data_IF_796386734280
#
_entry.id   IF_796386734280
#
_cell.length_a   1.000
_cell.length_b   1.000
_cell.length_c   1.000
_cell.angle_alpha   90.00
_cell.angle_beta   90.00
_cell.angle_gamma   90.00
#
_symmetry.space_group_name_H-M   'P 1'
#
loop_
_entity.id
_entity.type
_entity.pdbx_description
1 polymer ?
#
# COMPACT_ATOMS: atom_id res chain seq x y z
N UNK A 1 25.94 -11.34 4.86
CA UNK A 1 24.71 -11.86 3.79
C UNK A 1 24.83 -10.70 2.43
N UNK A 2 25.28 -10.38 1.27
CA UNK A 2 25.20 -9.50 -0.07
C UNK A 2 24.10 -10.07 0.26
N UNK A 3 22.68 -9.36 -0.15
CA UNK A 3 21.91 -9.63 -0.61
C UNK A 3 21.51 -9.36 -2.72
N UNK A 4 20.80 -10.04 -3.18
CA UNK A 4 20.66 -9.82 -4.54
C UNK A 4 20.22 -8.69 -5.01
N UNK A 5 21.16 -7.15 -5.14
CA UNK A 5 20.75 -5.56 -5.12
C UNK A 5 19.66 -5.82 -6.62
N UNK A 6 19.79 -6.25 -7.16
CA UNK A 6 19.42 -6.54 -8.84
C UNK A 6 18.06 -7.43 -8.85
N UNK A 7 17.94 -8.12 -7.82
CA UNK A 7 16.19 -8.53 -7.63
C UNK A 7 15.52 -7.47 -6.91
N UNK A 8 14.09 -6.96 -7.83
CA UNK A 8 12.90 -6.52 -7.08
C UNK A 8 12.46 -7.45 -6.22
N UNK A 9 11.94 -6.30 -4.69
CA UNK A 9 10.87 -7.02 -3.63
C UNK A 9 9.87 -6.62 -3.62
N UNK A 10 8.54 -7.21 -3.82
CA UNK A 10 7.71 -6.15 -3.62
C UNK A 10 6.73 -7.09 -2.46
N UNK A 11 6.89 -6.14 -1.38
CA UNK A 11 6.07 -6.33 0.21
C UNK A 11 4.41 -5.96 -0.18
N UNK A 12 3.45 -6.99 -0.58
CA UNK A 12 2.17 -6.56 -0.66
C UNK A 12 1.49 -6.47 0.57
N UNK A 13 0.63 -5.66 0.29
CA UNK A 13 -0.85 -5.46 0.96
C UNK A 13 -0.08 -4.62 2.27
N UNK A 14 0.43 -3.20 1.50
CA UNK A 14 0.55 -1.87 2.49
C UNK A 14 -1.10 -1.45 2.58
N UNK A 15 -1.44 -1.15 3.73
CA UNK A 15 -2.68 -0.48 3.98
C UNK A 15 -3.41 -1.55 4.77
N UNK A 16 -3.03 -2.53 4.58
CA UNK A 16 -4.03 -3.27 5.50
C UNK A 16 -2.81 -4.59 6.24
N UNK A 17 -3.70 -5.05 7.36
CA UNK A 17 -3.16 -6.40 8.12
C UNK A 17 -3.92 -6.90 8.48
N UNK A 18 -4.12 -8.52 8.82
CA UNK A 18 -4.93 -9.43 9.44
C UNK A 18 -4.62 -9.58 10.95
N UNK A 19 -3.29 -8.77 11.27
CA UNK A 19 -2.82 -9.37 12.70
C UNK A 19 -3.47 -7.79 13.08
N UNK A 20 -4.03 -7.03 12.91
CA UNK A 20 -5.13 -6.27 13.82
C UNK A 20 -5.80 -6.89 14.78
N UNK A 21 -5.97 -7.73 15.00
CA UNK A 21 -6.22 -8.26 16.01
C UNK A 21 -5.57 -7.61 17.86
N UNK A 22 -6.46 -8.09 18.73
CA UNK A 22 -6.05 -6.74 20.23
C UNK A 22 -5.31 -7.15 20.70
N UNK A 23 -4.16 -8.07 20.43
CA UNK A 23 -2.93 -8.58 20.72
C UNK A 23 -1.56 -8.73 20.00
N UNK A 24 -1.92 -7.63 18.45
CA UNK A 24 -0.20 -7.25 17.81
C UNK A 24 0.30 -5.54 18.81
N UNK A 25 1.36 -6.05 19.20
CA UNK A 25 2.03 -4.93 18.89
C UNK A 25 2.01 -3.78 17.94
N UNK A 26 2.57 -2.63 18.26
CA UNK A 26 2.57 -1.71 17.13
C UNK A 26 4.33 -2.10 16.35
N UNK A 27 4.81 -2.87 16.94
CA UNK A 27 6.34 -3.11 16.31
C UNK A 27 6.36 -4.04 15.57
N UNK A 28 4.89 -4.83 15.38
CA UNK A 28 4.57 -6.13 14.45
C UNK A 28 4.21 -5.44 12.64
N UNK A 29 3.56 -4.32 13.04
CA UNK A 29 2.82 -3.88 11.80
C UNK A 29 3.69 -3.46 11.07
N UNK A 30 3.12 -3.10 9.38
CA UNK A 30 3.92 -2.41 8.23
C UNK A 30 3.29 -1.11 8.52
N UNK A 31 4.24 -0.67 9.06
CA UNK A 31 3.34 1.24 9.41
C UNK A 31 4.18 2.02 8.36
N UNK A 32 3.64 3.40 7.73
CA UNK A 32 4.46 4.11 6.98
C UNK A 32 5.59 4.66 7.44
N UNK A 33 6.03 4.51 8.81
CA UNK A 33 7.24 4.68 9.14
C UNK A 33 8.49 3.59 8.79
N UNK A 34 8.00 2.14 9.15
CA UNK A 34 8.90 0.89 8.68
C UNK A 34 8.37 1.25 7.18
N UNK A 35 7.82 1.87 5.85
CA UNK A 35 7.91 1.52 5.09
C UNK A 35 9.06 2.26 4.61
N UNK A 36 8.92 3.84 5.39
CA UNK A 36 9.95 4.79 5.26
C UNK A 36 11.79 4.04 5.16
N UNK A 37 11.63 3.68 6.48
CA UNK A 37 13.15 3.20 6.98
C UNK A 37 13.61 2.03 5.93
N UNK A 38 12.89 0.86 5.28
CA UNK A 38 13.00 0.06 4.23
C UNK A 38 13.60 0.53 3.09
N UNK A 39 12.41 1.15 2.70
CA UNK A 39 12.71 1.87 1.43
C UNK A 39 13.84 2.70 1.29
N UNK A 40 13.76 3.70 2.23
CA UNK A 40 15.25 4.52 1.97
C UNK A 40 16.38 3.81 2.30
N UNK A 41 16.65 2.38 2.94
CA UNK A 41 17.72 1.42 2.88
C UNK A 41 17.90 0.14 2.03
N UNK A 42 16.52 0.29 1.05
CA UNK A 42 16.24 -1.12 0.26
C UNK A 42 16.01 -0.37 -0.98
N UNK A 43 16.48 0.08 -1.83
CA UNK A 43 16.20 0.82 -2.93
C UNK A 43 15.54 -0.08 -4.21
N UNK A 44 15.62 -1.39 -4.52
CA UNK A 44 15.13 -2.78 -4.55
C UNK A 44 13.64 -3.06 -4.10
N UNK A 45 12.95 -2.47 -2.77
CA UNK A 45 11.71 -2.79 -2.28
C UNK A 45 10.91 -1.68 -2.60
N UNK A 46 9.45 -2.45 -3.17
CA UNK A 46 8.45 -1.82 -3.35
C UNK A 46 7.00 -2.60 -2.85
N UNK A 47 5.95 -1.88 -3.24
CA UNK A 47 4.69 -2.58 -2.31
C UNK A 47 3.63 -2.42 -3.07
N UNK A 48 2.52 -3.49 -3.20
CA UNK A 48 1.18 -2.99 -3.28
C UNK A 48 0.51 -2.55 -2.39
N UNK A 49 -0.06 -1.76 -2.57
CA UNK A 49 -1.69 -0.88 -1.87
C UNK A 49 -2.73 -1.86 -1.96
N UNK A 50 -3.50 -2.21 -0.42
CA UNK A 50 -4.22 -2.93 -0.65
C UNK A 50 -5.41 -2.22 -0.04
N UNK A 51 -6.80 -1.85 -0.72
CA UNK A 51 -7.68 -0.87 -0.13
C UNK A 51 -8.49 -1.85 0.46
N UNK A 52 -8.79 -1.74 2.22
CA UNK A 52 -10.04 -2.56 2.26
C UNK A 52 -10.40 -1.83 3.60
N UNK A 53 -11.46 -0.65 3.45
CA UNK A 53 -11.98 0.31 4.09
C UNK A 53 -12.49 -0.14 5.57
N UNK A 54 -12.55 -1.66 5.54
CA UNK A 54 -13.06 -2.03 6.98
C UNK A 54 -12.26 -2.37 8.72
N UNK A 55 -10.97 -1.83 7.81
CA UNK A 55 -9.79 -1.73 8.48
C UNK A 55 -9.29 0.07 9.29
N UNK A 56 -10.51 0.56 9.18
CA UNK A 56 -10.16 1.75 9.73
C UNK A 56 -9.27 2.08 11.12
N UNK A 57 -9.51 1.31 11.96
CA UNK A 57 -9.09 1.44 13.34
C UNK A 57 -7.81 1.18 13.67
N UNK A 58 -7.02 0.01 12.47
CA UNK A 58 -5.66 -0.13 12.70
C UNK A 58 -4.33 1.12 12.11
N UNK A 59 -3.96 1.21 13.18
CA UNK A 59 -2.69 2.28 13.23
C UNK A 59 -2.00 2.09 11.24
N UNK A 60 -2.30 0.85 10.97
CA UNK A 60 -1.45 0.89 9.59
C UNK A 60 -2.04 1.00 8.03
N UNK A 61 -3.57 1.41 8.39
CA UNK A 61 -4.48 1.58 7.81
C UNK A 61 -4.57 2.71 6.94
N UNK A 62 -4.73 2.13 5.51
CA UNK A 62 -4.80 3.37 4.29
C UNK A 62 -5.75 4.37 4.23
N UNK A 63 -6.53 3.91 5.35
CA UNK A 63 -7.71 5.21 5.93
C UNK A 63 -7.94 5.40 7.31
N UNK A 64 -7.92 6.46 7.40
CA UNK A 64 -8.22 6.83 8.85
C UNK A 64 -10.35 6.61 8.76
N UNK A 65 -10.22 7.00 9.59
CA UNK A 65 -12.25 7.15 10.56
C UNK A 65 -12.60 7.99 9.36
N UNK A 66 -12.59 9.07 9.22
CA UNK A 66 -13.12 10.02 8.19
C UNK A 66 -13.21 9.61 6.52
N UNK A 67 -12.78 8.18 6.24
CA UNK A 67 -11.83 8.11 4.85
C UNK A 67 -11.10 8.76 4.42
N UNK A 68 -10.11 8.97 5.00
CA UNK A 68 -8.67 10.24 4.27
C UNK A 68 -7.59 8.85 4.43
N UNK A 69 -6.72 9.48 3.57
CA UNK A 69 -5.34 8.78 3.63
C UNK A 69 -4.98 10.11 4.90
N UNK A 70 -3.95 8.59 6.18
CA UNK A 70 -3.53 9.43 7.20
C UNK A 70 -2.17 10.11 6.57
N UNK A 71 -1.84 11.27 7.46
CA UNK A 71 -0.79 12.05 7.04
C UNK A 71 0.98 11.75 6.57
N UNK A 72 1.33 10.63 7.55
CA UNK A 72 2.52 9.87 7.29
C UNK A 72 2.36 9.08 6.04
N UNK A 73 1.11 8.33 5.59
CA UNK A 73 0.49 7.57 4.73
C UNK A 73 1.17 8.50 3.32
N UNK A 74 0.54 9.90 3.33
CA UNK A 74 0.77 10.52 2.66
C UNK A 74 2.22 10.98 2.34
N UNK A 75 3.07 10.96 3.48
CA UNK A 75 4.04 11.36 3.33
C UNK A 75 4.82 10.33 2.37
N UNK A 76 4.72 9.37 2.72
CA UNK A 76 5.43 8.48 2.52
C UNK A 76 5.31 8.04 0.79
N UNK A 77 4.20 7.84 0.51
CA UNK A 77 3.58 7.76 -0.64
C UNK A 77 4.52 9.22 -1.85
N UNK A 78 3.90 10.08 -0.88
CA UNK A 78 4.95 11.44 -2.20
C UNK A 78 6.52 11.01 -1.50
N UNK A 79 7.29 11.05 -0.86
CA UNK A 79 8.84 10.71 -0.73
C UNK A 79 9.13 9.23 -1.78
N UNK A 80 8.41 8.22 -1.91
CA UNK A 80 8.70 6.85 -2.71
C UNK A 80 7.81 6.95 -3.92
N UNK A 81 7.17 8.30 -5.01
CA UNK A 81 6.64 8.18 -5.77
C UNK A 81 6.12 6.46 -7.00
N UNK A 82 7.60 6.27 -7.04
CA UNK A 82 7.76 5.32 -7.62
C UNK A 82 7.80 4.17 -7.33
N UNK A 83 7.48 3.63 -5.68
CA UNK A 83 7.41 2.30 -5.43
C UNK A 83 6.62 1.93 -4.88
N UNK A 84 5.11 3.03 -4.73
CA UNK A 84 3.75 1.85 -4.81
C UNK A 84 3.16 1.74 -6.18
N UNK A 85 2.14 0.76 -5.94
CA UNK A 85 1.22 -0.15 -7.16
C UNK A 85 -0.15 -0.34 -6.49
N UNK A 86 -1.11 -0.08 -6.64
CA UNK A 86 -2.61 -0.45 -5.73
C UNK A 86 -2.66 -2.14 -6.51
N UNK A 87 -3.19 -2.65 -5.85
CA UNK A 87 -3.61 -4.42 -5.94
C UNK A 87 -4.93 -4.64 -5.74
N UNK A 88 -5.86 -5.12 -6.08
CA UNK A 88 -6.88 -5.44 -6.05
C UNK A 88 -7.22 -6.76 -4.61
N UNK A 89 -6.21 -7.77 -4.72
CA UNK A 89 -6.38 -8.87 -4.06
C UNK A 89 -7.19 -10.01 -4.00
N UNK A 90 -8.48 -9.45 -5.81
CA UNK A 90 -9.27 -10.48 -5.98
C UNK A 90 -8.71 -11.77 -6.05
N UNK A 91 -9.30 -12.70 -5.00
CA UNK A 91 -9.24 -14.15 -4.81
C UNK A 91 -10.43 -14.74 -6.09
N UNK A 92 -9.77 -15.64 -6.95
CA UNK A 92 -10.66 -16.61 -7.91
C UNK A 92 -11.61 -17.61 -6.96
N UNK A 93 -13.12 -17.57 -6.99
CA UNK A 93 -13.92 -18.28 -6.56
C UNK A 93 -14.37 -17.45 -5.40
N UNK A 94 -13.72 -16.60 -4.83
CA UNK A 94 -14.50 -15.67 -3.48
C UNK A 94 -15.53 -14.39 -4.23
N UNK A 95 -16.87 -14.71 -3.13
CA UNK A 95 -17.60 -13.46 -3.26
C UNK A 95 -17.69 -12.41 -2.52
N UNK A 96 -16.62 -11.67 -2.82
CA UNK A 96 -15.89 -10.19 -2.72
C UNK A 96 -17.06 -9.21 -2.98
N UNK A 97 -17.56 -8.35 -2.38
CA UNK A 97 -18.41 -6.51 -3.14
C UNK A 97 -17.55 -6.06 -3.66
N UNK A 98 -17.16 -6.36 -5.06
CA UNK A 98 -16.56 -6.06 -5.61
C UNK A 98 -16.43 -4.86 -6.25
N UNK A 99 -18.37 -4.18 -6.45
CA UNK A 99 -18.14 -3.06 -6.24
C UNK A 99 -17.81 -2.07 -4.82
N UNK A 100 -18.12 -2.68 -4.08
CA UNK A 100 -17.83 -1.71 -2.58
C UNK A 100 -16.04 -1.46 -3.26
N UNK A 101 -15.20 -3.09 -3.17
CA UNK A 101 -13.51 -2.20 -3.43
C UNK A 101 -13.39 -1.16 -4.18
N UNK A 102 -13.95 -1.31 -5.38
CA UNK A 102 -14.08 -0.60 -6.60
C UNK A 102 -14.00 1.29 -5.98
N UNK A 103 -15.23 1.17 -5.45
CA UNK A 103 -15.53 2.09 -4.69
C UNK A 103 -14.80 2.81 -3.82
N UNK A 104 -13.79 2.03 -2.87
CA UNK A 104 -12.85 2.23 -2.08
C UNK A 104 -11.40 2.65 -2.83
N UNK A 105 -11.70 1.93 -3.74
CA UNK A 105 -9.95 2.48 -4.84
C UNK A 105 -10.08 3.64 -5.11
N UNK A 106 -11.47 4.20 -5.77
CA UNK A 106 -11.35 5.27 -6.24
C UNK A 106 -11.49 6.53 -5.20
N UNK A 107 -12.39 5.98 -4.23
CA UNK A 107 -11.81 7.18 -3.36
C UNK A 107 -10.60 6.82 -2.88
N UNK A 108 -9.77 6.58 -2.93
CA UNK A 108 -8.30 6.60 -2.52
C UNK A 108 -7.40 7.54 -3.30
N UNK A 109 -7.83 6.86 -4.67
CA UNK A 109 -7.04 7.46 -6.17
C UNK A 109 -7.35 8.96 -5.99
N UNK A 110 -9.03 9.64 -5.80
CA UNK A 110 -9.24 10.66 -5.85
C UNK A 110 -9.10 11.41 -4.85
N UNK A 111 -7.71 11.18 -3.71
CA UNK A 111 -7.23 12.09 -2.68
C UNK A 111 -5.87 11.90 -3.40
N UNK A 112 -5.20 11.39 -3.94
CA UNK A 112 -3.56 11.29 -4.27
C UNK A 112 -3.37 12.67 -5.13
N UNK A 113 -2.27 13.14 -5.02
CA UNK A 113 -1.57 14.01 -5.93
C UNK A 113 -1.54 13.94 -7.44
N UNK A 114 -1.75 14.49 -8.62
CA UNK A 114 -1.99 13.92 -9.84
C UNK A 114 -0.41 13.89 -10.32
N UNK A 115 0.47 14.42 -9.89
CA UNK A 115 1.99 13.85 -9.88
C UNK A 115 2.27 12.19 -9.26
N UNK A 116 1.61 11.57 -8.08
CA UNK A 116 1.83 10.29 -7.75
C UNK A 116 0.48 9.38 -7.96
N UNK A 117 -0.65 9.88 -8.65
CA UNK A 117 -1.73 9.10 -8.73
C UNK A 117 -1.44 8.63 -9.91
N UNK A 118 -1.22 8.93 -11.29
CA UNK A 118 -0.36 7.87 -12.48
C UNK A 118 0.47 6.84 -12.39
N UNK A 119 1.87 7.10 -11.16
CA UNK A 119 2.22 6.15 -10.31
C UNK A 119 1.72 5.18 -10.14
N UNK A 120 0.84 5.18 -9.12
CA UNK A 120 -0.22 4.09 -8.35
C UNK A 120 -0.98 3.67 -8.94
N UNK A 121 -1.85 4.31 -10.11
CA UNK A 121 -3.11 3.63 -10.58
C UNK A 121 -2.18 2.46 -11.75
N UNK A 122 -1.25 2.84 -12.42
CA UNK A 122 -0.52 1.88 -12.49
C UNK A 122 0.83 2.04 -13.62
N UNK A 123 1.47 3.33 -13.63
CA UNK A 123 2.77 3.33 -14.66
C UNK A 123 3.94 2.68 -13.38
N UNK A 124 4.11 2.45 -12.31
CA UNK A 124 4.17 1.79 -11.07
C UNK A 124 4.57 0.48 -11.66
N UNK A 125 3.53 -0.43 -11.73
CA UNK A 125 3.29 -1.75 -11.92
C UNK A 125 3.82 -1.89 -13.48
N UNK A 126 3.88 -1.21 -14.51
CA UNK A 126 4.48 -1.57 -15.65
C UNK A 126 5.71 -1.53 -15.89
N UNK A 127 6.81 -0.39 -15.17
CA UNK A 127 7.83 -0.42 -14.86
C UNK A 127 8.65 -1.26 -14.56
N UNK A 128 7.73 -1.63 -13.26
CA UNK A 128 8.22 -2.83 -12.63
C UNK A 128 8.37 -4.26 -12.90
N UNK A 129 7.25 -4.77 -13.32
CA UNK A 129 7.08 -6.00 -14.39
C UNK A 129 7.18 -6.02 -15.35
N UNK A 130 7.53 -4.75 -15.79
CA UNK A 130 7.92 -4.81 -17.30
C UNK A 130 6.60 -5.33 -18.60
N UNK A 131 5.61 -4.53 -18.57
CA UNK A 131 4.69 -5.02 -18.90
C UNK A 131 3.97 -3.33 -19.98
#
# INVERSE_FOLDING_TARGET
>A
MNHNINTKIIWNHAGWSDLATKNSLYSDMATPQLFEKLMEKHPNLYSSIKIRKEIITSPISIFNRNSEIPSDWIEVLNKYPDRFMIGSDIKLGMIEDQFKMINDTRRFLDQLLSVILKGIERENAENIFKI
#
